data_IF_494384073660
#
_entry.id   IF_494384073660
#
_cell.length_a   1.000
_cell.length_b   1.000
_cell.length_c   1.000
_cell.angle_alpha   90.00
_cell.angle_beta   90.00
_cell.angle_gamma   90.00
#
_symmetry.space_group_name_H-M   'P 1'
#
loop_
_entity.id
_entity.type
_entity.pdbx_description
1 polymer ?
#
# COMPACT_ATOMS: atom_id res chain seq x y z
N UNK A 1 -19.17 3.10 13.32
CA UNK A 1 -18.94 1.96 12.08
C UNK A 1 -18.09 1.01 12.03
N UNK A 2 -18.54 -0.09 12.44
CA UNK A 2 -17.99 -1.25 13.09
C UNK A 2 -17.24 -2.30 12.11
N UNK A 3 -17.77 -2.23 10.99
CA UNK A 3 -17.68 -3.39 9.56
C UNK A 3 -16.21 -3.63 9.60
N UNK A 4 -15.75 -1.45 9.22
CA UNK A 4 -14.20 -1.51 8.30
C UNK A 4 -13.03 -1.40 9.33
N UNK A 5 -13.17 -1.63 10.57
CA UNK A 5 -11.40 -1.96 11.16
C UNK A 5 -11.81 -3.72 10.78
N UNK A 6 -12.55 -4.49 11.55
CA UNK A 6 -12.62 -5.75 10.63
C UNK A 6 -11.50 -6.10 9.38
N UNK A 7 -12.41 -5.77 8.13
CA UNK A 7 -11.65 -5.95 6.83
C UNK A 7 -10.06 -5.31 6.47
N UNK A 8 -9.70 -4.37 7.77
CA UNK A 8 -8.31 -3.58 7.48
C UNK A 8 -7.40 -3.95 8.95
N UNK A 9 -7.66 -5.04 9.82
CA UNK A 9 -6.80 -5.41 10.51
C UNK A 9 -5.97 -5.94 10.30
N UNK A 10 -4.81 -5.68 11.11
CA UNK A 10 -3.45 -6.82 10.84
C UNK A 10 -3.40 -6.80 8.98
N UNK A 11 -3.37 -6.23 8.18
CA UNK A 11 -4.07 -6.63 6.42
C UNK A 11 -2.56 -6.86 6.01
N UNK A 12 -1.41 -6.31 6.59
CA UNK A 12 -0.06 -6.59 6.15
C UNK A 12 0.19 -7.82 6.00
N UNK A 13 -0.60 -8.91 7.32
CA UNK A 13 -0.28 -10.43 6.85
C UNK A 13 -1.14 -11.20 6.18
N UNK A 14 -2.22 -10.92 6.17
CA UNK A 14 -3.62 -11.71 5.44
C UNK A 14 -4.06 -11.13 4.60
N UNK A 15 -3.71 -10.29 3.62
CA UNK A 15 -4.07 -9.26 2.17
C UNK A 15 -4.43 -10.72 1.47
N UNK A 16 -5.60 -10.56 0.94
CA UNK A 16 -5.66 -11.56 0.23
C UNK A 16 -5.08 -11.37 -1.87
N UNK A 17 -4.94 -12.49 -2.29
CA UNK A 17 -3.95 -12.17 -3.68
C UNK A 17 -4.89 -12.54 -4.51
N UNK A 18 -5.86 -13.55 -4.16
CA UNK A 18 -7.14 -14.29 -5.10
C UNK A 18 -7.89 -12.78 -5.39
N UNK A 19 -7.87 -13.06 -6.78
CA UNK A 19 -8.86 -12.05 -7.29
C UNK A 19 -10.43 -12.05 -6.95
N UNK A 20 -10.72 -13.75 -6.49
CA UNK A 20 -11.64 -13.91 -5.88
C UNK A 20 -12.27 -13.22 -4.75
N UNK A 21 -10.91 -13.30 -3.78
CA UNK A 21 -10.81 -13.29 -2.26
C UNK A 21 -10.68 -11.59 -1.86
N UNK A 22 -10.63 -10.99 -3.27
CA UNK A 22 -10.35 -9.50 -3.20
C UNK A 22 -12.11 -8.90 -3.77
N UNK A 23 -12.41 -9.50 -4.30
CA UNK A 23 -13.76 -9.24 -4.91
C UNK A 23 -15.09 -9.68 -3.58
N UNK A 24 -14.75 -10.91 -3.11
CA UNK A 24 -15.41 -11.35 -1.99
C UNK A 24 -15.57 -10.27 -0.73
N UNK A 25 -14.12 -9.76 -0.66
CA UNK A 25 -14.27 -8.51 0.46
C UNK A 25 -14.96 -7.36 0.27
N UNK A 26 -14.50 -6.79 -0.91
CA UNK A 26 -15.12 -5.60 -2.19
C UNK A 26 -16.58 -5.40 -1.94
N UNK A 27 -17.53 -6.89 -2.28
CA UNK A 27 -18.89 -7.09 -2.02
C UNK A 27 -19.33 -6.89 -0.66
N UNK A 28 -18.55 -7.15 0.03
CA UNK A 28 -19.23 -6.73 1.65
C UNK A 28 -19.32 -4.98 1.62
N UNK A 29 -18.17 -4.15 1.44
CA UNK A 29 -18.34 -2.70 1.07
C UNK A 29 -19.19 -2.24 0.37
N UNK A 30 -19.55 -2.90 -0.51
CA UNK A 30 -20.49 -2.50 -1.85
C UNK A 30 -21.78 -3.18 -1.13
N UNK A 31 -22.22 -4.22 -0.44
CA UNK A 31 -23.43 -4.22 0.49
C UNK A 31 -23.73 -3.22 1.14
N UNK A 32 -22.88 -2.63 2.03
CA UNK A 32 -22.78 -1.84 3.31
C UNK A 32 -23.36 0.29 2.32
N UNK A 33 -21.91 0.34 1.61
CA UNK A 33 -22.70 1.17 0.72
C UNK A 33 -24.01 1.67 0.45
N UNK A 34 -24.50 0.54 -0.07
CA UNK A 34 -25.71 0.53 -0.36
C UNK A 34 -27.19 0.42 0.69
N UNK A 35 -26.80 0.07 1.81
CA UNK A 35 -27.94 0.33 2.50
C UNK A 35 -27.95 1.51 3.37
N UNK A 36 -26.94 2.53 2.88
CA UNK A 36 -26.55 4.08 3.56
C UNK A 36 -28.24 4.78 2.23
N UNK A 37 -28.82 5.45 3.25
CA UNK A 37 -29.78 6.20 2.83
C UNK A 37 -29.31 7.06 1.90
N UNK A 38 -30.67 7.18 0.61
CA UNK A 38 -30.54 7.90 -0.64
C UNK A 38 -29.14 7.29 -1.60
N UNK A 39 -28.14 6.05 -1.02
CA UNK A 39 -27.10 5.67 -2.22
C UNK A 39 -27.46 3.96 -2.79
N UNK A 40 -28.98 3.82 -2.45
CA UNK A 40 -29.23 2.49 -3.24
C UNK A 40 -29.38 2.38 -4.64
N UNK A 41 -29.50 3.71 -5.53
CA UNK A 41 -30.13 4.02 -6.95
C UNK A 41 -28.84 4.18 -7.57
N UNK A 42 -27.16 4.83 -6.90
CA UNK A 42 -26.20 5.12 -7.13
C UNK A 42 -25.09 3.86 -8.10
N UNK A 43 -24.26 3.67 -8.89
CA UNK A 43 -23.56 2.83 -9.18
C UNK A 43 -22.48 2.69 -7.85
N UNK A 44 -21.28 1.83 -7.56
CA UNK A 44 -20.39 1.61 -6.64
C UNK A 44 -19.55 2.87 -6.78
N UNK A 45 -19.19 3.14 -7.46
CA UNK A 45 -17.77 3.70 -7.39
C UNK A 45 -18.63 5.41 -7.63
N UNK A 46 -20.17 5.65 -7.34
CA UNK A 46 -20.64 7.20 -7.37
C UNK A 46 -21.09 6.97 -5.61
N UNK A 47 -21.28 5.76 -4.84
CA UNK A 47 -21.22 5.98 -3.58
C UNK A 47 -20.44 5.55 -3.33
N UNK A 48 -19.12 5.56 -3.34
CA UNK A 48 -17.53 5.69 -3.21
C UNK A 48 -17.17 6.97 -3.13
N UNK A 49 -17.74 7.79 -4.08
CA UNK A 49 -17.18 9.04 -4.31
C UNK A 49 -17.99 10.01 -3.53
N UNK A 50 -19.49 10.08 -3.15
CA UNK A 50 -20.43 10.24 -2.86
C UNK A 50 -20.03 10.74 -0.94
N UNK A 51 -19.81 9.49 -0.36
CA UNK A 51 -19.53 9.11 0.90
C UNK A 51 -17.94 9.29 1.41
N UNK A 52 -16.87 9.79 0.41
CA UNK A 52 -15.70 9.72 0.35
C UNK A 52 -14.80 8.73 0.85
N UNK A 53 -14.66 7.58 -0.07
CA UNK A 53 -14.37 6.27 0.54
C UNK A 53 -13.75 5.74 -0.71
N UNK A 54 -12.71 5.01 -0.60
CA UNK A 54 -12.07 4.37 -1.41
C UNK A 54 -12.44 2.87 -1.66
N UNK A 55 -11.70 2.46 -2.93
CA UNK A 55 -11.74 0.51 -2.43
C UNK A 55 -10.58 -0.21 -1.59
N UNK A 56 -11.67 -1.26 -1.07
CA UNK A 56 -11.15 -1.52 -0.09
C UNK A 56 -9.35 -2.17 -0.83
N UNK A 57 -9.41 -2.41 -2.02
CA UNK A 57 -7.82 -2.77 -2.13
C UNK A 57 -6.70 -1.66 -2.15
N UNK A 58 -7.70 -0.40 -2.73
CA UNK A 58 -6.30 0.97 -2.45
C UNK A 58 -5.93 1.20 -1.31
N UNK A 59 -7.05 0.89 -0.57
CA UNK A 59 -6.78 0.99 1.30
C UNK A 59 -6.21 0.37 1.53
N UNK A 60 -5.87 -1.30 1.59
CA UNK A 60 -4.89 -1.97 1.49
C UNK A 60 -3.07 -1.54 1.06
N UNK A 61 -3.21 -1.23 -0.59
CA UNK A 61 -1.97 -0.98 -0.83
C UNK A 61 -1.64 0.67 -0.24
N UNK A 62 -2.49 1.57 0.47
CA UNK A 62 -1.85 2.66 1.01
C UNK A 62 -1.63 2.18 2.26
N UNK A 63 -2.06 0.81 3.01
CA UNK A 63 -1.83 0.54 4.39
C UNK A 63 -0.06 0.37 4.51
N UNK A 64 -0.47 -0.53 3.23
CA UNK A 64 1.02 -1.20 3.13
C UNK A 64 2.61 -0.13 2.60
N UNK A 65 1.91 1.11 2.01
CA UNK A 65 3.27 1.72 1.76
C UNK A 65 3.37 2.57 2.99
N UNK A 66 2.22 2.87 3.77
CA UNK A 66 2.39 3.20 5.33
C UNK A 66 3.20 2.68 5.97
N UNK A 67 2.94 1.36 6.50
CA UNK A 67 3.69 0.46 7.12
C UNK A 67 5.11 0.31 6.68
N UNK A 68 5.40 0.12 5.25
CA UNK A 68 6.56 0.43 4.51
C UNK A 68 7.80 1.47 4.65
N UNK A 69 6.94 2.52 4.56
CA UNK A 69 7.80 3.59 4.92
C UNK A 69 7.67 3.75 6.48
N UNK A 70 6.60 3.49 7.54
CA UNK A 70 7.52 3.23 8.87
C UNK A 70 8.91 2.43 9.22
N UNK A 71 8.68 1.42 8.71
CA UNK A 71 9.60 0.51 8.43
C UNK A 71 10.76 0.85 8.18
N UNK A 72 11.18 1.29 7.46
CA UNK A 72 12.44 1.54 6.50
C UNK A 72 12.81 3.00 6.93
N UNK A 73 12.42 3.92 7.79
CA UNK A 73 12.60 5.21 8.06
C UNK A 73 12.94 4.77 9.50
N UNK A 74 12.82 3.42 10.31
CA UNK A 74 12.97 3.72 11.68
C UNK A 74 11.71 4.42 12.74
N UNK A 75 10.46 4.28 12.29
CA UNK A 75 9.49 4.94 13.23
C UNK A 75 8.93 3.89 13.78
N UNK A 76 8.84 2.78 13.78
CA UNK A 76 8.64 1.57 14.32
C UNK A 76 10.05 0.55 14.90
N UNK A 77 9.41 0.08 15.74
CA UNK A 77 10.63 -0.41 16.50
C UNK A 77 10.87 -2.06 16.30
N UNK A 78 11.11 -2.02 14.89
CA UNK A 78 11.30 -3.39 14.09
C UNK A 78 12.54 -3.40 13.38
N UNK A 79 13.49 -4.35 13.44
CA UNK A 79 14.56 -4.60 12.46
C UNK A 79 14.01 -4.17 11.14
N UNK A 80 14.74 -3.74 10.47
CA UNK A 80 13.98 -3.49 8.86
C UNK A 80 14.74 -4.15 8.15
N UNK A 81 15.94 -4.36 8.27
CA UNK A 81 17.18 -5.79 7.32
C UNK A 81 16.20 -7.32 7.51
N UNK A 82 15.82 -7.27 8.89
CA UNK A 82 14.83 -8.51 8.81
C UNK A 82 13.57 -8.48 7.04
N UNK A 83 13.26 -7.39 7.41
CA UNK A 83 12.01 -7.42 6.23
C UNK A 83 12.31 -7.08 5.29
N UNK A 84 13.57 -5.98 4.84
CA UNK A 84 13.56 -5.61 3.46
C UNK A 84 15.30 -5.40 3.46
N UNK A 85 16.06 -5.36 2.54
CA UNK A 85 17.31 -5.32 1.93
C UNK A 85 17.08 -3.82 1.16
N UNK A 86 17.70 -2.80 1.55
CA UNK A 86 17.91 -1.29 0.63
C UNK A 86 19.20 -1.67 -0.15
N UNK A 87 18.48 -1.37 -1.02
CA UNK A 87 19.73 -1.22 -2.01
C UNK A 87 20.51 0.19 -2.04
N UNK A 88 22.13 -0.15 -2.18
CA UNK A 88 23.04 0.77 -1.85
C UNK A 88 22.75 2.11 -2.76
N UNK A 89 22.76 3.25 -1.88
CA UNK A 89 22.62 4.54 -2.99
C UNK A 89 23.76 5.04 -3.83
N UNK A 90 23.32 4.94 -5.25
CA UNK A 90 24.99 4.85 -5.75
C UNK A 90 24.96 6.45 -6.30
N UNK A 91 25.65 6.83 -4.82
CA UNK A 91 26.56 8.67 -4.63
C UNK A 91 27.59 7.90 -6.11
N UNK A 92 27.45 8.54 -7.05
CA UNK A 92 29.41 8.32 -6.85
C UNK A 92 29.52 7.92 -8.69
N UNK A 93 29.02 6.87 -9.46
CA UNK A 93 29.20 6.58 -10.76
C UNK A 93 28.87 7.34 -12.09
N UNK A 94 29.12 8.25 -12.64
CA UNK A 94 28.91 8.95 -13.97
C UNK A 94 28.48 7.62 -14.97
N UNK A 95 27.26 7.64 -15.33
CA UNK A 95 27.07 7.35 -16.54
C UNK A 95 26.03 5.92 -16.83
N UNK A 96 24.83 5.86 -15.96
CA UNK A 96 23.38 5.33 -16.51
C UNK A 96 22.47 5.61 -15.94
N UNK A 97 21.77 5.40 -16.82
CA UNK A 97 19.90 6.05 -16.70
C UNK A 97 19.27 4.78 -15.86
N UNK A 98 19.87 4.51 -14.55
CA UNK A 98 19.11 3.93 -13.62
C UNK A 98 19.32 4.79 -12.50
N UNK A 99 18.06 5.53 -12.04
CA UNK A 99 18.25 6.32 -10.59
C UNK A 99 17.63 5.22 -9.57
N UNK A 100 18.74 4.32 -9.03
CA UNK A 100 18.82 4.05 -7.87
C UNK A 100 18.19 4.92 -6.64
N UNK A 101 16.62 5.68 -6.73
CA UNK A 101 16.31 5.93 -6.03
C UNK A 101 16.58 5.89 -4.50
N UNK A 102 16.75 7.25 -3.91
CA UNK A 102 16.54 7.25 -2.06
C UNK A 102 15.51 5.59 -1.40
N UNK A 103 16.40 4.86 -0.66
CA UNK A 103 15.56 4.41 0.01
C UNK A 103 14.66 3.33 -1.15
N UNK A 104 15.32 2.50 -2.13
CA UNK A 104 14.72 1.31 -2.74
C UNK A 104 14.89 0.71 -2.09
N UNK A 105 14.34 -0.27 -2.60
CA UNK A 105 14.34 -1.87 -2.07
C UNK A 105 14.87 -2.96 -2.86
N UNK A 106 15.65 -4.03 -2.70
CA UNK A 106 15.68 -4.93 -3.21
C UNK A 106 14.36 -6.17 -3.93
N UNK A 107 14.62 -6.67 -5.12
CA UNK A 107 13.80 -7.43 -5.14
C UNK A 107 13.77 -8.80 -4.39
N UNK A 108 12.91 -9.35 -3.86
CA UNK A 108 13.24 -10.63 -3.34
C UNK A 108 12.63 -11.63 -4.35
N UNK A 109 12.83 -12.55 -5.06
CA UNK A 109 12.49 -13.82 -5.92
C UNK A 109 12.06 -14.83 -5.10
N UNK A 110 10.89 -14.97 -5.59
CA UNK A 110 9.91 -16.36 -5.39
C UNK A 110 9.72 -16.84 -5.78
N UNK A 111 9.43 -18.61 -6.05
CA UNK A 111 8.89 -19.79 -6.90
C UNK A 111 7.48 -19.44 -6.84
N UNK A 112 7.08 -19.39 -5.53
CA UNK A 112 5.46 -20.20 -5.26
C UNK A 112 4.81 -18.45 -4.41
N UNK A 113 3.10 -18.53 -5.46
CA UNK A 113 2.50 -16.91 -5.03
C UNK A 113 2.13 -16.80 -3.89
N UNK A 114 1.90 -17.34 -2.62
CA UNK A 114 1.87 -17.78 -1.10
C UNK A 114 3.19 -16.33 -0.81
N UNK A 115 4.34 -16.83 -1.01
CA UNK A 115 5.94 -15.98 -0.76
C UNK A 115 5.90 -15.01 -1.85
N UNK A 116 4.99 -14.84 -3.02
CA UNK A 116 5.33 -13.49 -3.61
C UNK A 116 4.10 -12.46 -2.93
N UNK A 117 3.35 -13.08 -2.59
CA UNK A 117 2.07 -12.44 -1.72
C UNK A 117 2.55 -11.40 -0.41
N UNK A 118 3.36 -12.22 0.03
CA UNK A 118 4.18 -12.15 1.34
C UNK A 118 4.33 -10.21 1.30
N UNK A 119 4.04 -9.60 2.11
CA UNK A 119 3.95 -8.68 2.51
C UNK A 119 5.36 -7.64 1.95
N UNK A 120 6.50 -8.17 2.71
CA UNK A 120 7.82 -8.13 2.19
C UNK A 120 8.60 -8.06 0.89
N UNK A 121 7.86 -8.95 0.04
CA UNK A 121 7.88 -9.13 -0.99
C UNK A 121 7.15 -8.29 -2.03
N UNK A 122 5.26 -8.56 -1.97
CA UNK A 122 4.74 -7.63 -2.61
C UNK A 122 4.64 -6.08 -2.65
N UNK A 123 5.32 -5.27 -1.40
CA UNK A 123 5.23 -4.19 -1.59
C UNK A 123 6.46 -3.67 -2.67
N UNK A 124 7.10 -4.19 -2.58
CA UNK A 124 8.64 -3.63 -3.21
C UNK A 124 8.24 -2.93 -4.80
N UNK A 125 7.45 -3.73 -5.56
CA UNK A 125 7.15 -2.92 -6.84
C UNK A 125 6.93 -1.61 -6.43
N UNK A 126 6.08 -1.61 -5.76
CA UNK A 126 5.11 -0.28 -5.73
C UNK A 126 5.94 0.71 -5.23
N UNK A 127 6.53 0.24 -4.09
CA UNK A 127 7.57 0.82 -3.34
C UNK A 127 8.70 1.28 -4.14
N UNK A 128 9.26 0.94 -5.34
CA UNK A 128 10.17 1.77 -5.78
C UNK A 128 9.64 2.58 -6.82
N UNK A 129 8.69 2.28 -7.73
CA UNK A 129 7.58 3.33 -8.44
C UNK A 129 7.62 4.56 -7.63
N UNK A 130 7.53 4.60 -6.32
CA UNK A 130 6.87 5.79 -5.94
C UNK A 130 8.32 6.70 -6.22
N UNK A 131 8.11 8.56 -6.16
CA UNK A 131 9.10 9.37 -6.29
C UNK A 131 9.83 9.62 -4.72
N UNK A 132 11.17 9.87 -5.02
CA UNK A 132 12.13 9.66 -4.18
C UNK A 132 11.68 11.05 -2.84
N UNK A 133 10.93 11.89 -3.59
CA UNK A 133 10.14 13.20 -2.65
C UNK A 133 9.30 12.65 -1.46
N UNK A 134 8.48 11.52 -2.17
CA UNK A 134 7.26 11.31 -1.09
C UNK A 134 8.11 10.19 0.10
N UNK A 135 9.33 9.64 -0.59
CA UNK A 135 10.03 8.53 0.50
C UNK A 135 10.70 9.68 1.19
N UNK A 136 11.09 10.45 1.43
CA UNK A 136 12.19 11.16 1.98
C UNK A 136 10.91 12.21 3.15
N UNK A 137 9.85 12.27 2.97
CA UNK A 137 9.12 12.55 4.22
C UNK A 137 9.21 12.45 5.71
N UNK A 138 9.37 13.94 5.98
CA UNK A 138 10.37 13.60 7.71
C UNK A 138 9.13 12.79 8.49
N UNK A 139 7.78 12.79 8.64
CA UNK A 139 7.07 12.12 9.31
C UNK A 139 6.24 11.46 8.34
N UNK A 140 5.42 10.50 9.23
CA UNK A 140 4.50 9.57 8.93
C UNK A 140 3.38 10.52 8.33
N UNK A 141 2.66 11.60 8.52
CA UNK A 141 1.60 12.35 7.83
C UNK A 141 1.80 13.49 6.74
N UNK A 142 3.13 13.45 6.54
CA UNK A 142 3.26 14.09 5.32
C UNK A 142 3.44 13.06 4.11
N UNK A 143 4.32 11.93 4.78
CA UNK A 143 4.00 11.02 3.68
C UNK A 143 2.97 10.35 3.27
N UNK A 144 2.11 10.17 4.53
CA UNK A 144 0.44 9.86 3.92
C UNK A 144 -0.06 11.10 2.78
N UNK A 145 0.29 12.36 3.08
CA UNK A 145 -0.33 13.47 2.23
C UNK A 145 0.04 13.36 0.65
N UNK A 146 1.45 13.23 0.93
CA UNK A 146 2.62 13.08 -0.55
C UNK A 146 2.19 12.04 -1.31
N UNK A 147 2.21 10.33 -0.50
CA UNK A 147 1.26 9.65 -1.13
C UNK A 147 0.11 9.52 -1.54
N UNK A 148 -1.02 9.98 -0.82
CA UNK A 148 -2.17 10.38 -1.52
C UNK A 148 -2.22 11.34 -2.88
N UNK A 149 -1.39 12.18 -2.72
CA UNK A 149 -1.11 13.49 -3.99
C UNK A 149 -0.98 12.52 -5.03
N UNK A 150 0.01 11.26 -5.22
CA UNK A 150 0.47 10.79 -5.80
C UNK A 150 -0.76 9.66 -6.82
N UNK A 151 -1.94 9.54 -5.81
CA UNK A 151 -2.75 8.66 -6.43
C UNK A 151 -3.94 9.42 -7.41
N UNK A 152 -4.06 10.82 -6.89
CA UNK A 152 -5.06 11.70 -7.65
C UNK A 152 -4.81 11.85 -9.42
#
# INVERSE_FOLDING_TARGET
MYVRPHLEYAQASWAPWSQADIQTLEQVQQRFTRQVSGMGNLSYEGRLKKLGLTTLLARRQRGDMIDTYKIVTGKVDVNAGTWFNLLPSRDGAAGTRSSSGLLNLARKTAKHEPRLNQFSVRVVPHWNELPDEVKSQPTVNLFKNAYDNTQN
#
